data_IF_169707333491
#
_entry.id   IF_169707333491
#
_cell.length_a   1.000
_cell.length_b   1.000
_cell.length_c   1.000
_cell.angle_alpha   90.00
_cell.angle_beta   90.00
_cell.angle_gamma   90.00
#
_symmetry.space_group_name_H-M   'P 1'
#
loop_
_entity.id
_entity.type
_entity.pdbx_description
1 polymer ?
#
# COMPACT_ATOMS: atom_id res chain seq x y z
N UNK A 1 -5.48 10.53 9.71
CA UNK A 1 -5.07 10.30 11.11
C UNK A 1 -4.35 11.35 11.57
N UNK A 2 -4.33 11.87 12.52
CA UNK A 2 -3.78 12.88 13.70
C UNK A 2 -2.64 11.91 13.96
N UNK A 3 -1.49 12.19 13.61
CA UNK A 3 0.01 11.58 14.05
C UNK A 3 0.71 13.04 14.97
N UNK A 4 0.83 12.56 16.50
CA UNK A 4 1.53 13.46 17.52
C UNK A 4 3.07 12.65 17.51
N UNK A 5 3.61 13.30 17.22
CA UNK A 5 5.35 13.19 17.36
C UNK A 5 5.85 13.74 17.97
N UNK A 6 6.35 12.85 19.57
CA UNK A 6 7.38 13.48 20.39
C UNK A 6 8.54 12.89 20.65
N UNK A 7 9.65 13.67 19.56
CA UNK A 7 11.22 13.41 19.87
C UNK A 7 11.82 13.82 21.04
N UNK A 8 12.06 13.29 22.45
CA UNK A 8 12.86 12.95 23.15
C UNK A 8 14.87 12.86 23.01
N UNK A 9 15.14 13.99 22.40
CA UNK A 9 16.58 13.54 22.41
C UNK A 9 17.12 13.95 23.86
N UNK A 10 17.58 12.77 24.14
CA UNK A 10 18.28 12.92 25.62
C UNK A 10 19.92 12.79 24.83
N UNK A 11 20.37 13.90 25.97
CA UNK A 11 21.53 14.42 26.48
C UNK A 11 22.85 14.61 25.62
N UNK A 12 23.54 16.00 25.41
CA UNK A 12 24.81 15.93 25.87
C UNK A 12 25.14 16.96 24.64
N UNK A 13 24.08 17.93 23.60
CA UNK A 13 24.70 18.75 22.35
C UNK A 13 24.05 19.94 22.71
N UNK A 14 23.28 20.08 23.65
CA UNK A 14 22.60 21.28 24.12
C UNK A 14 22.43 21.26 25.81
N UNK A 15 23.10 22.20 26.51
CA UNK A 15 23.28 21.83 27.36
C UNK A 15 21.71 22.80 28.07
N UNK A 16 20.91 23.51 27.47
CA UNK A 16 19.47 23.68 27.90
C UNK A 16 18.14 22.96 27.57
N UNK A 17 18.49 21.75 26.07
CA UNK A 17 17.62 21.38 25.81
C UNK A 17 16.45 20.60 26.60
N UNK A 18 14.99 20.56 26.74
CA UNK A 18 14.74 19.41 27.43
C UNK A 18 13.57 18.52 26.61
N UNK A 19 12.95 19.69 25.66
CA UNK A 19 11.83 18.55 24.75
C UNK A 19 11.60 19.39 23.23
N UNK A 20 11.38 18.53 22.52
CA UNK A 20 10.51 19.11 21.15
C UNK A 20 9.29 18.66 20.95
N UNK A 21 8.52 19.22 20.67
CA UNK A 21 6.82 18.85 20.12
C UNK A 21 7.11 19.75 19.14
N UNK A 22 6.34 18.46 18.10
CA UNK A 22 6.27 18.64 16.76
C UNK A 22 4.02 18.09 16.42
N UNK A 23 3.93 18.68 15.80
CA UNK A 23 2.75 18.54 15.34
C UNK A 23 2.21 18.59 13.89
N UNK A 24 2.16 17.56 12.82
CA UNK A 24 1.81 17.90 11.42
C UNK A 24 0.08 17.23 11.30
N UNK A 25 -0.31 17.75 10.58
CA UNK A 25 -2.28 17.11 10.19
C UNK A 25 -1.65 17.15 8.53
N UNK A 26 -2.25 16.07 8.61
CA UNK A 26 -2.71 15.28 6.78
C UNK A 26 -3.37 14.63 6.69
N UNK A 27 -4.20 15.12 5.74
CA UNK A 27 -5.53 14.94 4.96
C UNK A 27 -5.19 13.83 3.61
N UNK A 28 -6.07 12.91 3.53
CA UNK A 28 -5.84 12.68 2.01
C UNK A 28 -7.28 12.20 1.36
N UNK A 29 -7.35 12.56 0.88
CA UNK A 29 -9.22 12.67 -0.10
C UNK A 29 -8.47 11.58 -1.02
N UNK A 30 -9.19 10.66 -1.75
CA UNK A 30 -9.33 9.61 -2.73
C UNK A 30 -10.14 9.02 -3.27
N UNK A 31 -10.29 9.30 -4.60
CA UNK A 31 -11.59 8.73 -5.51
C UNK A 31 -11.17 8.28 -6.44
N UNK A 32 -11.21 7.02 -6.36
CA UNK A 32 -10.42 5.77 -7.42
C UNK A 32 -11.86 5.00 -8.72
N UNK A 33 -11.36 4.64 -9.75
CA UNK A 33 -12.67 4.15 -10.57
C UNK A 33 -11.63 2.76 -11.27
N UNK A 34 -12.03 1.68 -11.41
CA UNK A 34 -11.78 0.93 -12.10
C UNK A 34 -12.86 0.02 -12.70
N UNK A 35 -12.61 -1.15 -13.43
CA UNK A 35 -13.32 -2.15 -14.31
C UNK A 35 -12.67 -3.37 -14.02
N UNK A 36 -13.79 -4.41 -13.58
CA UNK A 36 -13.15 -6.01 -13.35
C UNK A 36 -14.22 -6.67 -14.40
N UNK A 37 -13.75 -7.50 -15.04
CA UNK A 37 -14.62 -8.48 -16.10
C UNK A 37 -14.01 -9.47 -15.67
N UNK A 38 -14.99 -10.94 -15.75
CA UNK A 38 -14.17 -11.67 -15.51
C UNK A 38 -15.47 -13.32 -16.40
N UNK A 39 -15.04 -13.93 -16.23
CA UNK A 39 -16.19 -15.69 -16.22
C UNK A 39 -15.73 -16.90 -16.03
N UNK A 40 -16.40 -17.66 -15.43
CA UNK A 40 -16.10 -19.10 -15.41
C UNK A 40 -17.39 -20.20 -15.64
N UNK A 41 -16.79 -21.02 -16.12
CA UNK A 41 -17.34 -22.21 -16.90
C UNK A 41 -17.03 -23.75 -16.25
N UNK A 42 -17.79 -24.16 -16.08
CA UNK A 42 -17.38 -26.44 -15.96
C UNK A 42 -16.32 -26.55 -17.40
N UNK A 43 -15.35 -27.13 -17.28
CA UNK A 43 -14.56 -27.33 -18.43
C UNK A 43 -14.96 -28.96 -18.59
N UNK A 44 -15.13 -30.03 -17.14
CA UNK A 44 -15.28 -31.16 -17.00
C UNK A 44 -16.50 -31.40 -15.90
N UNK A 45 -17.30 -32.19 -15.77
CA UNK A 45 -18.47 -32.08 -15.01
C UNK A 45 -17.80 -31.99 -13.18
N UNK A 46 -16.57 -32.17 -13.11
CA UNK A 46 -15.70 -32.26 -11.69
C UNK A 46 -14.68 -30.58 -11.95
N UNK A 47 -14.40 -30.44 -13.10
CA UNK A 47 -13.49 -29.30 -12.81
C UNK A 47 -14.08 -27.89 -13.63
N UNK A 48 -13.76 -26.78 -12.84
CA UNK A 48 -14.42 -25.55 -13.35
C UNK A 48 -13.07 -24.75 -13.59
N UNK A 49 -13.25 -23.69 -14.50
CA UNK A 49 -11.99 -22.67 -14.92
C UNK A 49 -12.77 -21.24 -14.84
N UNK A 50 -11.73 -20.32 -14.36
CA UNK A 50 -11.68 -18.77 -14.36
C UNK A 50 -11.24 -18.18 -14.64
N UNK A 51 -11.30 -16.76 -15.48
CA UNK A 51 -10.40 -16.18 -15.20
C UNK A 51 -11.23 -14.84 -15.52
N UNK A 52 -10.34 -13.56 -14.99
CA UNK A 52 -10.50 -12.18 -14.86
C UNK A 52 -9.59 -11.56 -15.28
N UNK A 53 -10.02 -9.88 -15.85
CA UNK A 53 -9.13 -8.81 -15.85
C UNK A 53 -9.95 -7.84 -15.14
N UNK A 54 -8.70 -7.10 -14.12
CA UNK A 54 -8.84 -5.82 -13.68
C UNK A 54 -8.06 -5.13 -14.82
N UNK A 55 -8.76 -3.54 -14.78
CA UNK A 55 -8.08 -2.71 -15.72
C UNK A 55 -7.25 -1.80 -14.32
N UNK A 56 -6.53 -0.89 -14.71
CA UNK A 56 -5.64 -0.04 -13.56
C UNK A 56 -7.09 0.34 -13.14
N UNK A 57 -7.17 0.59 -11.66
CA UNK A 57 -7.59 1.74 -10.92
C UNK A 57 -6.76 2.86 -11.44
N UNK A 58 -7.85 4.52 -11.76
CA UNK A 58 -7.41 5.36 -11.82
C UNK A 58 -8.35 6.26 -10.49
N UNK A 59 -6.58 6.70 -9.98
CA UNK A 59 -6.90 7.60 -8.30
C UNK A 59 -6.69 8.73 -8.68
N UNK A 60 -7.79 9.77 -8.36
CA UNK A 60 -7.42 11.14 -8.15
C UNK A 60 -7.72 11.31 -6.55
N UNK A 61 -6.36 12.32 -6.38
CA UNK A 61 -5.75 12.38 -4.46
C UNK A 61 -5.71 13.72 -4.29
N UNK A 62 -6.75 13.96 -3.64
CA UNK A 62 -6.01 15.67 -2.83
C UNK A 62 -5.66 15.51 -1.55
N UNK A 63 -4.71 16.04 -1.44
CA UNK A 63 -3.46 15.93 -0.11
C UNK A 63 -3.65 17.54 0.56
N UNK A 64 -3.94 17.42 1.51
CA UNK A 64 -3.64 19.30 2.64
C UNK A 64 -2.97 18.44 3.61
N UNK A 65 -1.79 18.99 4.10
CA UNK A 65 -1.25 19.09 4.71
C UNK A 65 -1.03 20.38 5.68
N UNK A 66 -0.84 20.51 7.01
CA UNK A 66 -0.81 21.59 7.62
C UNK A 66 0.60 21.56 8.67
N UNK A 67 0.91 22.37 8.51
CA UNK A 67 2.75 22.45 9.25
C UNK A 67 2.39 23.02 10.63
N UNK A 68 1.89 22.95 11.43
CA UNK A 68 0.04 23.88 12.25
C UNK A 68 1.55 23.96 13.73
N UNK A 69 2.48 23.28 14.39
CA UNK A 69 2.48 23.58 15.45
C UNK A 69 4.37 23.13 15.67
N UNK A 70 4.84 23.90 16.21
CA UNK A 70 6.54 23.16 16.52
C UNK A 70 7.12 23.93 18.00
N UNK A 71 7.21 23.54 18.88
CA UNK A 71 7.71 23.79 20.39
C UNK A 71 8.71 23.41 20.81
N UNK A 72 9.82 24.53 21.24
CA UNK A 72 11.13 23.66 21.96
C UNK A 72 11.18 23.87 23.15
N UNK A 73 11.17 22.95 23.96
CA UNK A 73 11.70 23.79 25.17
C UNK A 73 12.41 23.23 25.82
N UNK A 74 13.52 24.63 26.84
CA UNK A 74 14.72 24.62 27.46
C UNK A 74 14.92 25.09 28.77
N UNK A 75 15.52 24.77 29.36
CA UNK A 75 15.67 24.61 30.56
C UNK A 75 15.50 26.58 30.94
N UNK A 76 15.05 27.22 30.63
CA UNK A 76 15.25 28.39 31.07
C UNK A 76 14.17 29.44 29.76
N UNK A 77 13.40 29.00 29.26
CA UNK A 77 12.25 28.89 28.22
C UNK A 77 11.84 27.90 27.33
N UNK A 78 10.62 28.80 26.43
CA UNK A 78 10.29 27.91 25.34
C UNK A 78 10.25 28.79 24.03
N UNK A 79 10.62 28.12 22.83
CA UNK A 79 10.60 28.31 21.31
C UNK A 79 9.40 27.91 21.16
N UNK A 80 8.67 28.69 20.58
CA UNK A 80 7.58 28.30 19.66
C UNK A 80 7.29 28.98 18.42
N UNK A 81 7.11 27.77 17.13
CA UNK A 81 6.87 28.31 16.18
C UNK A 81 5.52 27.88 15.79
N UNK A 82 4.80 28.66 15.08
CA UNK A 82 3.20 28.22 14.85
C UNK A 82 2.52 28.06 16.24
N UNK A 83 1.18 28.33 15.38
CA UNK A 83 0.02 28.28 16.44
C UNK A 83 -1.34 27.63 15.51
N UNK A 84 -1.62 26.20 16.11
CA UNK A 84 -2.48 25.42 15.76
C UNK A 84 -3.80 25.71 15.97
N UNK A 85 -4.18 27.19 16.61
CA UNK A 85 -5.16 27.86 16.34
C UNK A 85 -5.46 28.85 15.18
N UNK A 86 -4.74 29.30 14.82
CA UNK A 86 -4.25 30.10 13.44
C UNK A 86 -4.67 29.62 12.71
N UNK A 87 -5.10 30.56 11.57
CA UNK A 87 -5.87 30.50 10.28
C UNK A 87 -4.36 30.52 9.39
N UNK A 88 -3.32 31.11 9.63
CA UNK A 88 -1.55 31.33 8.81
C UNK A 88 -1.25 29.95 9.60
N UNK A 89 -1.16 29.03 9.81
CA UNK A 89 -0.67 27.65 10.03
C UNK A 89 -0.41 27.70 8.44
N UNK A 90 0.97 27.04 8.03
CA UNK A 90 1.35 27.04 6.63
C UNK A 90 0.38 25.73 6.32
N UNK A 91 -0.68 25.86 5.44
CA UNK A 91 -1.22 24.72 4.92
C UNK A 91 -0.55 24.84 3.36
N UNK A 92 -0.58 23.18 2.81
CA UNK A 92 -0.19 22.46 1.76
C UNK A 92 -1.37 22.11 0.67
N UNK A 93 -1.15 22.57 -0.05
CA UNK A 93 -2.76 21.62 -0.89
C UNK A 93 -1.80 21.11 -2.23
N UNK A 94 -1.82 19.60 -2.53
CA UNK A 94 -1.06 19.10 -3.03
C UNK A 94 -2.38 17.68 -3.96
N UNK A 95 -2.41 18.33 -5.56
CA UNK A 95 -3.38 17.27 -6.43
C UNK A 95 -2.36 16.53 -6.81
N UNK A 96 -2.51 14.98 -7.33
CA UNK A 96 -2.14 14.14 -7.91
C UNK A 96 -3.11 12.92 -8.70
N UNK A 97 -2.30 12.29 -9.44
CA UNK A 97 -3.11 11.50 -9.60
C UNK A 97 -2.36 10.10 -9.85
N UNK A 98 -2.80 9.01 -9.07
CA UNK A 98 -2.01 7.44 -9.11
C UNK A 98 -3.22 6.16 -10.31
N UNK A 99 -2.34 5.90 -11.49
CA UNK A 99 -2.63 4.44 -11.87
C UNK A 99 -2.01 3.60 -11.18
N UNK A 100 -3.28 2.45 -11.01
CA UNK A 100 -2.23 0.91 -10.92
C UNK A 100 -2.05 0.04 -12.33
N UNK A 101 -1.67 -0.59 -12.07
CA UNK A 101 -1.20 -1.77 -13.24
C UNK A 101 -2.20 -2.88 -13.22
N UNK A 102 -2.65 -3.75 -14.62
CA UNK A 102 -3.33 -4.13 -14.95
C UNK A 102 -3.46 -5.22 -14.03
N UNK A 103 -4.46 -6.29 -13.90
CA UNK A 103 -4.10 -7.89 -12.80
C UNK A 103 -5.00 -8.89 -13.82
N UNK A 104 -4.37 -9.97 -14.36
CA UNK A 104 -5.22 -10.54 -14.79
C UNK A 104 -5.27 -12.09 -13.94
N UNK A 105 -6.20 -12.56 -13.87
CA UNK A 105 -6.35 -13.66 -12.56
C UNK A 105 -6.85 -15.20 -13.55
N UNK A 106 -6.49 -16.06 -13.38
CA UNK A 106 -6.86 -17.44 -13.75
C UNK A 106 -6.70 -18.39 -12.60
N UNK A 107 -8.12 -19.23 -12.52
CA UNK A 107 -8.25 -20.27 -11.35
C UNK A 107 -8.73 -21.50 -12.19
N UNK A 108 -8.45 -22.52 -11.09
CA UNK A 108 -9.30 -23.67 -11.47
C UNK A 108 -9.64 -24.58 -9.68
N UNK A 109 -10.80 -25.06 -9.78
CA UNK A 109 -11.73 -25.70 -9.12
C UNK A 109 -11.91 -27.14 -9.41
N UNK A 110 -11.89 -27.97 -8.57
CA UNK A 110 -11.84 -29.49 -8.91
C UNK A 110 -12.72 -29.55 -7.67
N UNK A 111 -14.04 -30.37 -7.87
CA UNK A 111 -14.77 -31.08 -6.70
C UNK A 111 -14.96 -32.67 -7.36
N UNK A 112 -14.33 -33.45 -6.36
CA UNK A 112 -14.53 -34.55 -6.63
C UNK A 112 -15.41 -35.55 -5.16
N UNK A 113 -16.41 -35.99 -5.10
CA UNK A 113 -17.04 -36.61 -3.79
C UNK A 113 -17.23 -35.94 -2.70
N UNK A 114 -16.12 -36.12 -1.48
CA UNK A 114 -16.37 -35.26 -0.36
C UNK A 114 -15.04 -33.76 -0.45
N UNK A 115 -13.59 -34.13 -1.42
CA UNK A 115 -13.15 -33.16 -1.61
C UNK A 115 -12.82 -31.73 -2.40
N UNK A 116 -12.85 -30.92 -2.30
CA UNK A 116 -13.15 -29.47 -3.55
C UNK A 116 -11.61 -28.69 -2.93
N UNK A 117 -10.85 -28.67 -4.27
CA UNK A 117 -9.54 -28.05 -4.53
C UNK A 117 -9.45 -27.04 -5.16
N UNK A 118 -8.71 -26.11 -5.06
CA UNK A 118 -9.04 -25.08 -6.01
C UNK A 118 -7.71 -24.34 -5.74
N UNK A 119 -7.08 -23.74 -7.26
CA UNK A 119 -5.99 -22.70 -7.04
C UNK A 119 -5.73 -21.78 -7.80
N UNK A 120 -5.32 -20.44 -7.71
CA UNK A 120 -5.63 -19.66 -8.40
C UNK A 120 -4.26 -18.96 -8.96
N UNK A 121 -3.72 -18.31 -9.74
CA UNK A 121 -2.81 -16.94 -9.78
C UNK A 121 -3.36 -16.09 -10.81
N UNK A 122 -2.50 -14.73 -10.03
CA UNK A 122 -2.33 -13.64 -10.47
C UNK A 122 -1.29 -12.76 -11.10
N UNK A 123 -1.61 -12.42 -12.01
CA UNK A 123 -0.46 -11.42 -12.70
C UNK A 123 -0.69 -10.19 -12.27
N UNK A 124 0.64 -8.83 -12.07
CA UNK A 124 0.52 -7.97 -11.74
C UNK A 124 1.75 -7.52 -12.26
N UNK A 125 1.50 -6.56 -13.45
CA UNK A 125 2.95 -5.75 -13.74
C UNK A 125 3.17 -4.42 -12.80
N UNK A 126 3.90 -4.44 -11.74
CA UNK A 126 3.93 -3.18 -11.00
C UNK A 126 4.56 -2.14 -11.68
N UNK A 127 5.67 -1.92 -12.74
CA UNK A 127 6.25 -1.56 -13.39
C UNK A 127 5.14 -0.62 -14.20
N UNK A 128 4.02 -0.73 -14.34
CA UNK A 128 2.93 -0.22 -15.16
C UNK A 128 1.96 0.91 -14.52
N UNK A 129 2.60 1.08 -13.15
CA UNK A 129 2.32 2.08 -12.02
C UNK A 129 2.77 3.24 -12.27
N UNK A 130 1.96 4.06 -11.82
CA UNK A 130 2.60 5.91 -12.34
C UNK A 130 1.53 6.70 -11.78
N UNK A 131 2.52 7.83 -11.54
CA UNK A 131 1.74 8.77 -10.60
C UNK A 131 2.28 10.33 -11.31
N UNK A 132 0.59 11.15 -11.88
CA UNK A 132 0.95 12.10 -12.37
C UNK A 132 0.25 13.59 -11.69
N UNK A 133 0.78 14.67 -12.17
CA UNK A 133 0.59 15.80 -11.12
C UNK A 133 0.39 17.12 -12.44
N UNK A 134 -0.42 17.67 -12.33
CA UNK A 134 -0.65 18.95 -13.25
C UNK A 134 0.92 20.26 -12.93
N UNK A 135 1.02 19.91 -11.88
CA UNK A 135 2.48 20.96 -11.53
C UNK A 135 3.42 19.46 -11.66
N UNK A 136 4.91 20.11 -11.95
CA UNK A 136 5.85 20.01 -11.89
C UNK A 136 6.41 19.77 -10.68
N UNK A 137 6.39 18.25 -9.93
CA UNK A 137 6.65 18.12 -8.62
C UNK A 137 7.56 16.74 -8.62
N UNK A 138 9.30 17.24 -8.29
CA UNK A 138 9.86 16.35 -8.36
C UNK A 138 9.94 15.26 -7.47
N UNK A 139 9.03 15.78 -6.34
CA UNK A 139 8.79 14.43 -5.86
C UNK A 139 8.07 13.21 -6.77
N UNK A 140 7.35 13.57 -7.27
CA UNK A 140 6.52 12.77 -8.34
C UNK A 140 7.41 11.65 -9.35
N UNK A 141 8.42 12.95 -9.47
CA UNK A 141 9.42 12.42 -10.98
C UNK A 141 10.17 11.29 -9.75
N UNK A 142 11.10 11.16 -8.79
CA UNK A 142 11.23 10.43 -7.84
C UNK A 142 10.63 9.40 -7.80
N UNK A 143 9.27 9.43 -7.56
CA UNK A 143 7.62 8.67 -6.67
C UNK A 143 8.49 7.25 -8.33
N UNK A 144 8.26 8.04 -9.34
CA UNK A 144 8.22 7.45 -10.35
C UNK A 144 9.23 6.03 -10.71
N UNK A 145 10.77 7.42 -10.60
CA UNK A 145 11.88 5.99 -10.92
C UNK A 145 11.62 5.47 -9.86
N UNK A 146 11.40 5.76 -8.84
CA UNK A 146 11.28 3.61 -7.55
C UNK A 146 10.35 3.03 -8.19
N UNK A 147 8.98 3.53 -9.16
CA UNK A 147 8.28 2.42 -9.59
C UNK A 147 8.93 1.96 -10.50
N UNK A 148 9.16 2.26 -11.33
CA UNK A 148 10.23 1.74 -12.57
C UNK A 148 11.15 0.70 -12.41
N UNK A 149 11.67 0.70 -11.09
CA UNK A 149 12.40 -0.76 -10.23
C UNK A 149 11.64 -1.88 -9.90
N UNK A 150 10.03 -1.20 -9.66
CA UNK A 150 9.46 -2.39 -9.76
C UNK A 150 9.31 -3.84 -11.36
N UNK A 151 9.15 -4.84 -10.55
CA UNK A 151 8.80 -5.79 -11.99
C UNK A 151 7.47 -6.54 -11.98
N UNK A 152 6.94 -7.38 -12.29
CA UNK A 152 5.92 -8.07 -12.64
C UNK A 152 6.00 -9.47 -11.23
N UNK A 153 4.63 -9.68 -11.25
CA UNK A 153 4.77 -10.85 -9.96
C UNK A 153 3.89 -11.34 -10.13
N UNK A 154 3.76 -12.63 -9.44
CA UNK A 154 2.64 -14.16 -9.75
C UNK A 154 2.26 -14.30 -8.50
N UNK A 155 1.39 -14.12 -7.96
CA UNK A 155 0.76 -13.98 -6.70
C UNK A 155 -0.02 -15.40 -6.86
N UNK A 156 0.12 -16.72 -5.78
CA UNK A 156 -0.33 -17.71 -5.87
C UNK A 156 -1.00 -17.84 -4.64
N UNK A 157 -2.42 -18.36 -4.95
CA UNK A 157 -3.48 -19.07 -3.64
C UNK A 157 -3.92 -20.35 -4.13
N UNK A 158 -3.68 -21.15 -2.81
CA UNK A 158 -4.39 -22.78 -3.24
C UNK A 158 -5.09 -23.25 -1.86
N UNK A 159 -5.96 -24.02 -2.24
CA UNK A 159 -7.12 -24.29 -1.15
C UNK A 159 -7.50 -25.55 -1.58
N UNK A 160 -7.73 -26.44 0.17
CA UNK A 160 -8.57 -27.81 -0.06
C UNK A 160 -9.70 -27.67 1.00
N UNK A 161 -10.54 -28.45 0.79
CA UNK A 161 -12.03 -28.43 1.85
C UNK A 161 -11.99 -29.57 1.41
N UNK A 162 -12.34 -30.55 2.56
CA UNK A 162 -12.67 -31.68 3.19
C UNK A 162 -14.10 -31.64 3.40
N UNK A 163 -15.17 -32.33 3.28
CA UNK A 163 -16.41 -32.04 4.02
C UNK A 163 -16.89 -33.57 4.09
N UNK A 164 -17.00 -34.26 5.23
CA UNK A 164 -17.32 -35.26 5.95
C UNK A 164 -19.47 -35.28 5.49
N UNK A 165 -19.82 -36.91 5.52
CA UNK A 165 -20.93 -37.17 5.57
C UNK A 165 -21.73 -36.80 6.90
N UNK A 166 -20.77 -36.34 7.97
CA UNK A 166 -21.72 -35.74 9.07
C UNK A 166 -21.68 -34.70 9.18
N UNK A 167 -21.54 -33.54 8.02
CA UNK A 167 -21.84 -32.39 7.84
C UNK A 167 -20.46 -31.37 8.27
N UNK A 168 -19.33 -31.92 8.62
CA UNK A 168 -18.11 -31.33 9.04
C UNK A 168 -17.45 -30.98 7.79
N UNK A 169 -16.92 -30.06 7.77
CA UNK A 169 -16.15 -29.38 6.95
C UNK A 169 -14.94 -28.63 7.41
N UNK A 170 -13.50 -29.64 7.01
CA UNK A 170 -12.15 -29.13 7.02
C UNK A 170 -11.76 -28.39 5.82
N UNK A 171 -10.88 -26.99 6.40
CA UNK A 171 -10.59 -26.01 5.37
C UNK A 171 -9.25 -26.11 5.72
N UNK A 172 -8.39 -26.01 4.05
CA UNK A 172 -6.91 -25.15 4.80
C UNK A 172 -6.36 -24.59 3.61
N UNK A 173 -5.71 -23.56 3.58
CA UNK A 173 -5.43 -22.80 2.46
C UNK A 173 -3.65 -22.17 2.45
N UNK A 174 -3.29 -22.08 1.90
CA UNK A 174 -2.00 -21.42 1.33
C UNK A 174 -2.09 -20.15 0.36
N UNK A 175 -1.38 -18.78 0.46
CA UNK A 175 -1.20 -17.84 -0.72
C UNK A 175 0.61 -17.51 0.22
N UNK A 176 0.85 -17.46 -1.46
CA UNK A 176 2.17 -16.85 -2.02
C UNK A 176 2.35 -15.42 -2.31
N UNK A 177 2.51 -14.17 -1.95
CA UNK A 177 3.27 -13.26 -2.95
C UNK A 177 4.23 -12.57 -2.30
N UNK A 178 4.87 -12.49 -3.61
CA UNK A 178 6.43 -11.97 -3.52
C UNK A 178 6.21 -10.58 -3.63
N UNK A 179 7.56 -10.07 -3.05
CA UNK A 179 7.52 -8.61 -3.76
C UNK A 179 7.90 -8.01 -4.69
N UNK A 180 7.48 -7.66 -5.16
CA UNK A 180 7.23 -6.27 -6.52
C UNK A 180 9.00 -5.94 -6.97
N UNK A 181 9.24 -5.25 -5.88
CA UNK A 181 10.39 -4.62 -5.94
C UNK A 181 11.84 -6.38 -5.70
N UNK A 182 12.74 -6.46 -6.96
CA UNK A 182 13.37 -7.62 -6.84
C UNK A 182 14.45 -7.61 -5.56
N UNK A 183 14.02 -8.72 -4.74
CA UNK A 183 15.21 -9.12 -3.61
C UNK A 183 16.47 -9.21 -4.20
N UNK A 184 17.33 -7.44 -4.09
CA UNK A 184 18.30 -7.59 -3.89
C UNK A 184 19.06 -8.79 -2.79
N UNK A 185 19.51 -9.66 -2.31
CA UNK A 185 20.16 -10.09 -1.12
C UNK A 185 21.97 -9.54 -1.64
N UNK A 186 22.11 -8.26 -1.09
CA UNK A 186 23.34 -8.05 -0.99
C UNK A 186 23.75 -8.28 0.44
N UNK A 187 24.12 -9.14 0.64
CA UNK A 187 24.72 -9.47 2.00
C UNK A 187 26.13 -8.15 2.31
N UNK A 188 26.01 -6.89 2.83
CA UNK A 188 26.86 -6.24 3.09
C UNK A 188 28.08 -7.34 3.22
N UNK A 189 28.87 -7.00 2.47
CA UNK A 189 30.24 -7.44 2.68
C UNK A 189 30.85 -6.73 3.35
N UNK A 190 30.93 -7.17 4.61
CA UNK A 190 31.80 -6.40 5.96
C UNK A 190 32.90 -5.98 5.58
N UNK A 191 33.13 -4.91 5.19
CA UNK A 191 34.88 -4.57 5.11
C UNK A 191 34.93 -3.32 6.36
#
# INVERSE_FOLDING_TARGET
GDDDYSVIVGDGLLEDFQSLFFRERFTSDLTGLNLRVGFSGAATDNIRVGFAVETPTWYSIDETFTNAFMRTEFQNGSLTYGDDSREDAARGEFEYELQTPWRLSTGVTYTGGPLLLSADVEFVDWSQAHLDADTEAPVIDQANQTLDEYSYVFNWRGGVEYRSDSGLALRAGVAYRPGARGFDFTLADGE
#
